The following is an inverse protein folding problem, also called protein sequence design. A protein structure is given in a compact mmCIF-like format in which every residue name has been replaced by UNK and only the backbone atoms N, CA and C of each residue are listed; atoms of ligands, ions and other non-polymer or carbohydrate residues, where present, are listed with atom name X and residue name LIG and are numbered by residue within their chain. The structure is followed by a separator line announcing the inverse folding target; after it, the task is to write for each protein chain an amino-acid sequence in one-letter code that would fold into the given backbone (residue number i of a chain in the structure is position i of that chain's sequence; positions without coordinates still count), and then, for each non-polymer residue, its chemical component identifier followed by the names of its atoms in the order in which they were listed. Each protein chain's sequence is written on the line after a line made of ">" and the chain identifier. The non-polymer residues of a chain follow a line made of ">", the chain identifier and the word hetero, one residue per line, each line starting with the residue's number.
data_IF_466206156562
#
_entry.id   IF_466206156562
#
_cell.length_a   1.000
_cell.length_b   1.000
_cell.length_c   1.000
_cell.angle_alpha   90.00
_cell.angle_beta   90.00
_cell.angle_gamma   90.00
#
_symmetry.space_group_name_H-M   'P 1'
#
loop_
_entity.id
_entity.type
_entity.pdbx_description
1 polymer ?
#
# COMPACT_ATOMS: atom_id res chain seq x y z
N UNK A 1 -9.67 11.57 -11.23
CA UNK A 1 -8.90 10.86 -10.63
C UNK A 1 -8.51 12.14 -9.82
N UNK A 2 -8.96 12.06 -8.39
CA UNK A 2 -9.08 12.95 -7.50
C UNK A 2 -7.18 12.88 -7.16
N UNK A 3 -6.35 13.66 -7.17
CA UNK A 3 -5.08 13.78 -6.84
C UNK A 3 -4.67 13.63 -5.41
N UNK A 4 -5.60 13.65 -4.25
CA UNK A 4 -5.81 13.29 -3.17
C UNK A 4 -5.53 11.80 -2.68
N UNK A 5 -6.14 11.13 -3.54
CA UNK A 5 -6.20 9.59 -3.14
C UNK A 5 -5.06 9.23 -3.83
N UNK A 6 -4.34 9.45 -5.00
CA UNK A 6 -3.16 8.84 -5.11
C UNK A 6 -2.11 9.38 -4.45
N UNK A 7 -2.33 10.74 -3.42
CA UNK A 7 -1.17 10.83 -2.70
C UNK A 7 -1.57 9.89 -1.75
N UNK A 8 -2.79 9.79 -1.18
CA UNK A 8 -2.65 8.32 0.26
C UNK A 8 -2.33 7.37 0.01
N UNK A 9 -2.67 6.05 -1.59
CA UNK A 9 -2.42 5.36 -1.70
C UNK A 9 -0.43 5.11 -1.56
N UNK A 10 0.22 6.33 -2.26
CA UNK A 10 1.64 6.31 -1.71
C UNK A 10 2.30 6.51 -0.83
N UNK A 11 1.30 7.72 0.14
CA UNK A 11 2.05 7.33 1.74
C UNK A 11 1.73 6.25 2.14
N UNK A 12 0.49 5.23 1.85
CA UNK A 12 0.24 4.32 2.41
C UNK A 12 1.31 2.80 2.18
N UNK A 13 1.39 2.99 0.56
CA UNK A 13 3.25 1.98 0.33
C UNK A 13 4.38 2.09 0.73
N UNK A 14 4.59 3.37 0.98
CA UNK A 14 5.85 4.01 1.53
C UNK A 14 6.05 3.65 3.40
N UNK A 15 5.21 3.84 3.84
CA UNK A 15 4.85 3.28 5.36
C UNK A 15 4.89 2.07 5.39
N UNK A 16 4.58 1.00 4.91
CA UNK A 16 4.69 -0.30 4.29
C UNK A 16 5.50 -1.27 4.31
N UNK A 17 6.43 -0.19 3.16
CA UNK A 17 7.75 -0.41 2.73
C UNK A 17 8.21 -0.42 3.62
N UNK A 18 8.15 0.63 4.71
CA UNK A 18 9.47 0.73 5.67
C UNK A 18 9.12 -0.10 6.99
N UNK A 19 8.12 -0.40 7.53
CA UNK A 19 7.67 -1.36 8.34
C UNK A 19 8.24 -2.50 8.08
N UNK A 20 8.24 -3.29 6.67
CA UNK A 20 8.45 -4.62 6.16
C UNK A 20 9.48 -4.35 6.30
N UNK A 21 10.55 -3.40 5.85
CA UNK A 21 12.27 -3.23 5.75
C UNK A 21 12.57 -3.53 7.03
N UNK A 22 12.05 -3.15 7.89
CA UNK A 22 12.30 -2.85 9.87
C UNK A 22 12.40 -4.44 10.08
N UNK A 23 10.93 -4.77 9.67
CA UNK A 23 10.52 -6.21 10.01
C UNK A 23 11.41 -7.42 9.55
N UNK A 24 11.49 -7.17 8.57
CA UNK A 24 12.22 -8.10 7.92
C UNK A 24 14.09 -8.34 8.02
N UNK A 25 14.64 -6.93 8.23
CA UNK A 25 16.14 -6.73 9.27
C UNK A 25 15.85 -7.26 10.38
N UNK A 26 14.99 -7.06 11.32
CA UNK A 26 15.00 -7.51 12.74
C UNK A 26 14.85 -9.56 12.70
N UNK A 27 14.44 -9.67 11.67
CA UNK A 27 14.06 -11.48 11.48
C UNK A 27 15.74 -11.93 11.15
N UNK A 28 16.47 -11.33 10.95
CA UNK A 28 17.79 -12.04 10.29
C UNK A 28 17.38 -12.54 9.01
N UNK A 29 16.98 -12.28 8.01
CA UNK A 29 15.60 -12.83 6.87
C UNK A 29 17.16 -12.48 5.81
N UNK A 30 17.51 -14.32 5.61
CA UNK A 30 18.77 -14.42 3.84
C UNK A 30 18.26 -13.29 2.90
N UNK A 31 16.96 -12.89 2.92
CA UNK A 31 16.74 -12.01 1.70
C UNK A 31 15.79 -10.79 2.11
N UNK A 32 16.11 -10.04 3.01
CA UNK A 32 15.11 -9.16 3.66
C UNK A 32 14.54 -7.70 3.03
N UNK A 33 15.37 -7.79 1.91
CA UNK A 33 15.06 -6.29 0.94
C UNK A 33 13.83 -6.99 -0.16
N UNK A 34 14.05 -8.41 -0.33
CA UNK A 34 13.38 -8.90 -1.43
C UNK A 34 12.09 -9.40 -1.19
N UNK A 35 11.87 -9.87 0.02
CA UNK A 35 10.96 -10.18 0.78
C UNK A 35 9.97 -8.49 1.88
N UNK A 36 10.95 -7.94 1.92
CA UNK A 36 9.60 -6.84 2.05
C UNK A 36 9.29 -5.88 0.27
N UNK A 37 9.88 -5.98 -0.01
CA UNK A 37 9.40 -5.64 -1.06
C UNK A 37 8.19 -6.08 -1.95
N UNK A 38 8.40 -7.51 -1.24
CA UNK A 38 7.14 -8.28 -1.95
C UNK A 38 5.96 -7.94 -1.49
N UNK A 39 6.42 -7.98 0.26
CA UNK A 39 4.90 -7.26 1.27
C UNK A 39 4.87 -6.12 0.52
N UNK A 40 5.65 -5.19 0.70
CA UNK A 40 5.24 -4.07 0.58
C UNK A 40 4.37 -3.57 -0.88
N UNK A 41 4.37 -4.41 -2.11
CA UNK A 41 3.58 -4.52 -3.25
C UNK A 41 2.76 -4.78 -3.09
N UNK A 42 2.35 -6.06 -2.15
CA UNK A 42 1.39 -6.40 -2.21
C UNK A 42 0.44 -5.75 -1.44
N UNK A 43 0.82 -5.35 -0.42
CA UNK A 43 -0.05 -4.24 0.88
C UNK A 43 -0.37 -2.98 -0.26
N UNK A 44 0.39 -2.19 -0.67
CA UNK A 44 0.01 -1.50 -1.96
C UNK A 44 -0.99 -2.04 -2.81
N UNK A 45 -0.96 -2.91 -3.79
CA UNK A 45 -1.98 -3.35 -4.41
C UNK A 45 -3.51 -3.50 -3.74
N UNK A 46 -3.29 -4.01 -2.98
CA UNK A 46 -4.88 -4.60 -1.73
C UNK A 46 -4.77 -2.76 -1.29
N UNK A 47 -4.18 -1.99 -0.95
CA UNK A 47 -4.31 -0.48 -0.68
C UNK A 47 -5.25 0.18 -1.52
N UNK A 48 -4.97 0.02 -3.60
CA UNK A 48 -4.93 0.41 -4.75
C UNK A 48 -6.56 0.00 -4.64
N UNK A 49 -6.82 -0.87 -4.60
CA UNK A 49 -7.80 -1.70 -4.98
C UNK A 49 -9.23 -1.81 -3.74
N UNK A 50 -8.52 -1.54 -2.69
CA UNK A 50 -9.71 -1.14 -1.49
C UNK A 50 -10.03 0.65 -1.81
N UNK A 51 -9.31 0.94 -2.23
CA UNK A 51 -9.46 2.98 -2.49
C UNK A 51 -10.35 2.69 -3.76
N UNK A 52 -9.73 1.95 -4.87
CA UNK A 52 -10.85 2.29 -5.80
C UNK A 52 -11.93 1.85 -6.14
N UNK A 53 -12.05 0.83 -4.67
CA UNK A 53 -13.67 0.12 -4.38
C UNK A 53 -14.89 1.46 -3.86
N UNK A 54 -13.75 2.33 -2.82
CA UNK A 54 -14.64 2.56 -2.18
C UNK A 54 -14.91 4.29 -3.12
N UNK A 55 -14.02 4.51 -3.67
CA UNK A 55 -14.65 5.50 -4.95
C UNK A 55 -15.55 5.49 -5.72
N UNK A 56 -15.80 4.11 -6.51
CA UNK A 56 -17.16 3.89 -6.87
C UNK A 56 -18.49 3.73 -6.32
N UNK A 57 -18.28 3.41 -5.19
CA UNK A 57 -19.46 3.61 -4.46
C UNK A 57 -19.78 5.18 -3.94
N UNK A 58 -18.72 5.68 -3.51
CA UNK A 58 -19.12 7.33 -3.13
C UNK A 58 -19.73 8.22 -4.43
N UNK A 59 -19.35 8.08 -5.62
CA UNK A 59 -19.88 8.75 -6.99
C UNK A 59 -21.10 8.34 -6.90
N UNK A 60 -22.03 6.80 -6.58
CA UNK A 60 -23.08 6.69 -7.04
C UNK A 60 -24.22 6.85 -5.83
N UNK A 61 -23.80 8.06 -4.98
CA UNK A 61 -24.40 8.20 -3.69
C UNK A 61 -24.79 10.09 -4.03
N UNK A 62 -24.05 10.66 -4.68
CA UNK A 62 -24.22 11.81 -5.33
C UNK A 62 -24.90 12.11 -6.40
N UNK A 63 -25.40 11.39 -7.08
CA UNK A 63 -26.27 10.81 -8.16
C UNK A 63 -27.43 10.55 -7.91
#
# INVERSE_FOLDING_TARGET
>A
MSKKYVKYSIVIGIIAFVLGLVLFLTIDSSSPFIASLIVAFLIFEISFYHLFRKDRHKNKLLN
#
